data_IF_901781941963
#
_entry.id   IF_901781941963
#
_cell.length_a   1.000
_cell.length_b   1.000
_cell.length_c   1.000
_cell.angle_alpha   90.00
_cell.angle_beta   90.00
_cell.angle_gamma   90.00
#
_symmetry.space_group_name_H-M   'P 1'
#
loop_
_entity.id
_entity.type
_entity.pdbx_description
1 polymer ?
#
# COMPACT_ATOMS: atom_id res chain seq x y z
N UNK A 1 0.47 -42.46 -20.68
CA UNK A 1 0.62 -41.49 -21.11
C UNK A 1 0.70 -40.40 -20.07
N UNK A 2 1.64 -39.61 -20.55
CA UNK A 2 1.33 -37.82 -19.30
C UNK A 2 0.72 -37.15 -20.76
N UNK A 3 -0.35 -36.56 -19.41
CA UNK A 3 -0.92 -34.91 -19.85
C UNK A 3 0.48 -34.06 -19.37
N UNK A 4 0.94 -33.28 -20.38
CA UNK A 4 1.64 -32.52 -19.88
C UNK A 4 0.25 -31.22 -19.52
N UNK A 5 0.77 -30.62 -18.14
CA UNK A 5 0.10 -29.93 -17.85
C UNK A 5 1.12 -28.69 -18.52
N UNK A 6 -0.04 -28.40 -19.42
CA UNK A 6 0.42 -26.81 -20.68
C UNK A 6 1.17 -25.79 -19.79
N UNK A 7 1.65 -24.98 -19.78
CA UNK A 7 2.07 -23.27 -19.35
C UNK A 7 0.36 -22.97 -19.26
N UNK A 8 0.28 -22.63 -17.79
CA UNK A 8 -1.30 -21.76 -17.79
C UNK A 8 -0.86 -20.27 -18.51
N UNK A 9 -1.13 -20.25 -19.36
CA UNK A 9 -1.28 -19.18 -20.33
C UNK A 9 -2.61 -18.45 -19.74
N UNK A 10 -1.97 -16.97 -18.73
CA UNK A 10 -3.02 -16.36 -18.41
C UNK A 10 -3.73 -15.88 -19.19
N UNK A 11 -4.94 -16.32 -18.73
CA UNK A 11 -6.44 -15.90 -19.58
C UNK A 11 -6.65 -14.39 -20.11
N UNK A 12 -6.29 -14.30 -20.82
CA UNK A 12 -6.34 -12.56 -21.89
C UNK A 12 -7.52 -11.81 -20.52
N UNK A 13 -7.60 -10.52 -20.32
CA UNK A 13 -8.66 -9.72 -20.29
C UNK A 13 -8.48 -9.05 -22.42
N UNK A 14 -9.91 -9.49 -22.78
CA UNK A 14 -9.06 -9.49 -23.75
C UNK A 14 -9.11 -8.09 -24.79
N UNK A 15 -8.61 -7.32 -25.60
CA UNK A 15 -8.07 -5.90 -25.70
C UNK A 15 -8.93 -5.16 -26.00
N UNK A 16 -10.67 -5.76 -26.28
CA UNK A 16 -11.86 -5.10 -26.10
C UNK A 16 -11.93 -4.56 -24.64
N UNK A 17 -11.38 -4.35 -23.16
CA UNK A 17 -11.79 -4.15 -22.09
C UNK A 17 -10.72 -3.07 -21.88
N UNK A 18 -9.54 -2.99 -22.24
CA UNK A 18 -8.38 -2.06 -21.66
C UNK A 18 -9.27 -0.64 -21.95
N UNK A 19 -9.94 -0.02 -23.39
CA UNK A 19 -10.51 1.15 -23.12
C UNK A 19 -11.52 1.23 -22.25
N UNK A 20 -12.49 0.11 -21.65
CA UNK A 20 -13.63 0.27 -20.80
C UNK A 20 -12.94 0.38 -19.58
N UNK A 21 -11.82 -0.09 -19.17
CA UNK A 21 -11.06 0.41 -17.82
C UNK A 21 -10.08 1.96 -18.04
N UNK A 22 -9.55 2.19 -19.04
CA UNK A 22 -9.12 3.98 -18.88
C UNK A 22 -10.27 4.51 -18.81
N UNK A 23 -11.41 4.57 -20.18
CA UNK A 23 -12.97 5.23 -19.52
C UNK A 23 -13.43 5.00 -17.66
N UNK A 24 -13.34 4.01 -17.11
CA UNK A 24 -13.54 3.94 -16.23
C UNK A 24 -12.37 4.49 -15.20
N UNK A 25 -11.08 4.35 -15.33
CA UNK A 25 -10.59 5.01 -14.35
C UNK A 25 -10.77 7.11 -14.97
N UNK A 26 -10.80 7.36 -16.08
CA UNK A 26 -11.03 8.98 -16.29
C UNK A 26 -12.07 9.32 -15.79
N UNK A 27 -13.61 8.21 -15.88
CA UNK A 27 -14.56 8.42 -15.50
C UNK A 27 -14.52 9.05 -13.97
N UNK A 28 -14.14 7.97 -13.47
CA UNK A 28 -13.17 8.27 -12.09
C UNK A 28 -12.91 9.59 -11.35
N UNK A 29 -11.87 9.75 -12.35
CA UNK A 29 -10.82 10.76 -11.96
C UNK A 29 -12.19 12.10 -12.80
N UNK A 30 -12.54 12.59 -13.71
CA UNK A 30 -13.56 13.35 -13.38
C UNK A 30 -14.79 13.76 -12.79
N UNK A 31 -15.26 12.36 -12.16
CA UNK A 31 -15.92 12.66 -11.27
C UNK A 31 -15.40 13.32 -9.54
N UNK A 32 -14.61 12.61 -9.59
CA UNK A 32 -13.76 13.41 -8.24
C UNK A 32 -13.38 14.81 -8.56
N UNK A 33 -12.86 14.88 -9.19
CA UNK A 33 -12.26 16.39 -9.90
C UNK A 33 -13.92 17.18 -10.21
N UNK A 34 -15.14 16.74 -10.53
CA UNK A 34 -16.36 17.51 -11.00
C UNK A 34 -17.24 17.65 -9.45
N UNK A 35 -16.52 16.33 -8.45
CA UNK A 35 -17.88 16.35 -7.18
C UNK A 35 -17.29 17.79 -6.70
N UNK A 36 -18.81 18.43 -6.99
CA UNK A 36 -19.11 19.82 -6.45
C UNK A 36 -18.55 20.15 -5.21
N UNK A 37 -18.00 21.61 -4.60
CA UNK A 37 -17.09 21.92 -3.70
C UNK A 37 -18.33 21.52 -2.63
N UNK A 38 -19.48 22.12 -3.02
CA UNK A 38 -21.06 22.10 -1.80
C UNK A 38 -21.01 20.22 -1.05
N UNK A 39 -20.98 19.42 -2.28
CA UNK A 39 -21.14 17.78 -1.72
C UNK A 39 -20.07 17.87 -0.92
N UNK A 40 -18.69 17.98 -1.11
CA UNK A 40 -17.26 18.14 -0.37
C UNK A 40 -17.66 18.29 1.41
N UNK A 41 -18.16 19.99 0.85
CA UNK A 41 -18.03 20.86 2.69
C UNK A 41 -19.79 19.72 3.31
N UNK A 42 -20.65 19.17 2.54
CA UNK A 42 -21.60 18.90 2.84
C UNK A 42 -21.32 17.60 3.62
N UNK A 43 -20.02 16.59 3.38
CA UNK A 43 -19.75 15.21 3.84
C UNK A 43 -18.86 15.72 5.05
N UNK A 44 -18.13 16.71 4.68
CA UNK A 44 -17.28 16.90 5.61
C UNK A 44 -18.05 17.54 6.78
N UNK A 45 -19.07 18.66 7.09
CA UNK A 45 -19.46 18.98 7.93
C UNK A 45 -20.54 17.93 9.02
N UNK A 46 -21.25 17.10 8.30
CA UNK A 46 -22.09 16.33 8.92
C UNK A 46 -21.27 14.93 9.31
N UNK A 47 -19.69 14.42 8.52
CA UNK A 47 -19.14 13.61 9.09
C UNK A 47 -18.31 14.15 10.49
N UNK A 48 -18.36 15.48 10.54
CA UNK A 48 -17.84 15.90 11.51
C UNK A 48 -18.87 16.08 12.97
N UNK A 49 -19.72 16.22 12.73
CA UNK A 49 -20.90 15.81 13.39
C UNK A 49 -20.51 14.62 14.41
N UNK A 50 -20.92 13.55 13.38
CA UNK A 50 -20.98 12.33 13.68
C UNK A 50 -19.66 11.76 14.25
N UNK A 51 -17.98 12.48 13.84
CA UNK A 51 -17.28 12.42 14.41
C UNK A 51 -17.14 12.85 16.39
N UNK A 52 -17.44 13.86 16.13
CA UNK A 52 -18.37 14.61 17.51
C UNK A 52 -19.11 14.05 18.50
N UNK A 53 -20.14 13.33 17.88
CA UNK A 53 -20.72 12.51 18.70
C UNK A 53 -20.24 11.45 19.19
N UNK A 54 -19.64 10.29 18.08
CA UNK A 54 -18.94 9.41 18.46
C UNK A 54 -18.02 9.39 19.35
N UNK A 55 -17.19 10.60 19.30
CA UNK A 55 -16.28 10.87 20.39
C UNK A 55 -16.39 11.11 22.10
N UNK A 56 -17.91 11.84 22.31
CA UNK A 56 -18.42 12.26 23.20
C UNK A 56 -19.15 10.88 23.82
N UNK A 57 -19.94 10.77 23.00
CA UNK A 57 -20.98 9.94 23.57
C UNK A 57 -21.12 8.14 23.63
N UNK A 58 -19.97 8.12 22.83
CA UNK A 58 -20.21 6.40 22.38
C UNK A 58 -18.22 6.31 22.55
N UNK A 59 -17.85 7.01 23.05
CA UNK A 59 -16.01 6.79 23.39
C UNK A 59 -15.90 5.62 24.41
N UNK A 60 -15.42 4.51 24.14
CA UNK A 60 -15.16 3.60 25.02
C UNK A 60 -13.64 2.68 25.42
N UNK A 61 -12.72 2.94 26.32
CA UNK A 61 -11.73 2.38 26.04
C UNK A 61 -11.06 0.92 25.07
N UNK A 62 -12.17 -0.53 25.61
CA UNK A 62 -12.07 -1.20 24.67
C UNK A 62 -12.70 -1.49 23.59
N UNK A 63 -13.61 -0.20 22.83
CA UNK A 63 -14.11 -0.54 21.46
C UNK A 63 -13.06 0.51 20.99
N UNK A 64 -12.43 1.61 21.35
CA UNK A 64 -11.86 2.21 20.47
C UNK A 64 -10.77 2.06 20.57
N UNK A 65 -10.05 1.02 21.52
CA UNK A 65 -8.89 0.03 21.62
C UNK A 65 -8.89 -1.02 19.99
N UNK A 66 -10.40 -1.19 20.13
CA UNK A 66 -10.68 -2.82 19.02
C UNK A 66 -10.60 -1.84 17.56
N UNK A 67 -11.47 -0.76 17.57
CA UNK A 67 -11.30 0.39 16.66
C UNK A 67 -10.20 0.88 15.55
N UNK A 68 -8.52 1.37 16.97
CA UNK A 68 -7.67 1.40 16.53
C UNK A 68 -7.07 0.10 15.54
N UNK A 69 -6.79 -0.70 16.38
CA UNK A 69 -6.23 -2.17 16.55
C UNK A 69 -6.73 -2.91 14.92
N UNK A 70 -8.10 -2.48 14.41
CA UNK A 70 -8.96 -2.91 12.98
C UNK A 70 -8.12 -1.78 11.85
N UNK A 71 -8.09 -0.53 12.42
CA UNK A 71 -7.71 0.60 11.45
C UNK A 71 -6.21 0.56 11.10
N UNK A 72 -5.30 -0.85 12.44
CA UNK A 72 -3.91 -0.54 11.88
C UNK A 72 -3.68 -1.50 10.64
N UNK A 73 -4.42 -2.45 10.62
CA UNK A 73 -4.31 -3.23 9.35
C UNK A 73 -4.49 -2.61 8.13
N UNK A 74 -5.43 -1.77 8.02
CA UNK A 74 -4.72 -0.49 6.80
C UNK A 74 -3.32 0.04 6.82
N UNK A 75 -2.84 0.25 8.09
CA UNK A 75 -1.42 0.72 7.84
C UNK A 75 0.10 0.11 7.69
N UNK A 76 1.02 1.13 7.79
CA UNK A 76 2.59 0.21 6.97
C UNK A 76 2.84 -0.92 7.73
N UNK A 77 2.33 -1.73 8.99
CA UNK A 77 2.25 -2.46 9.75
C UNK A 77 1.46 -3.58 9.49
N UNK A 78 0.47 -3.29 9.06
CA UNK A 78 -0.51 -3.96 8.47
C UNK A 78 -0.68 -4.55 7.10
N UNK A 79 0.16 -4.02 6.10
CA UNK A 79 0.31 -3.56 4.56
C UNK A 79 1.46 -4.81 4.84
N UNK A 80 2.28 -4.32 5.79
CA UNK A 80 3.83 -5.44 5.43
C UNK A 80 3.31 -7.13 5.64
N UNK A 81 2.51 -6.96 6.89
CA UNK A 81 1.89 -8.16 7.34
C UNK A 81 1.59 -9.59 6.13
N UNK A 82 0.48 -8.36 5.94
CA UNK A 82 -0.32 -8.81 4.53
C UNK A 82 0.71 -9.17 3.61
N UNK A 83 1.55 -8.41 3.21
CA UNK A 83 2.60 -8.82 1.94
C UNK A 83 3.22 -10.30 2.26
N UNK A 84 3.83 -10.35 3.93
CA UNK A 84 4.48 -11.80 4.27
C UNK A 84 3.24 -12.41 3.92
N UNK A 85 2.13 -13.05 3.88
CA UNK A 85 0.99 -13.78 3.80
C UNK A 85 0.86 -13.51 2.52
N UNK A 86 0.71 -12.43 1.79
CA UNK A 86 0.79 -12.38 -0.16
C UNK A 86 2.15 -13.34 -0.46
N UNK A 87 3.47 -13.53 -0.05
CA UNK A 87 4.83 -13.91 -0.79
C UNK A 87 4.67 -15.49 -0.48
N UNK A 88 3.59 -16.24 0.33
CA UNK A 88 3.67 -16.95 1.05
C UNK A 88 2.46 -18.34 0.06
N UNK A 89 1.54 -16.99 -0.81
CA UNK A 89 0.37 -17.85 -2.06
C UNK A 89 0.40 -17.26 -2.99
N UNK A 90 1.17 -15.93 -3.35
CA UNK A 90 1.37 -15.36 -4.67
C UNK A 90 2.74 -16.23 -5.28
N UNK A 91 2.26 -16.73 -6.68
CA UNK A 91 3.65 -16.40 -7.33
C UNK A 91 4.87 -15.24 -7.69
N UNK A 92 5.75 -15.24 -8.10
CA UNK A 92 6.87 -14.31 -7.77
C UNK A 92 6.33 -12.52 -8.56
N UNK A 93 5.39 -13.11 -9.68
CA UNK A 93 5.34 -12.10 -10.22
C UNK A 93 3.70 -11.02 -10.14
N UNK A 94 2.72 -11.67 -9.53
CA UNK A 94 2.29 -11.38 -8.78
C UNK A 94 2.30 -10.88 -7.78
N UNK A 95 3.43 -11.08 -6.46
CA UNK A 95 3.97 -10.83 -5.39
C UNK A 95 4.49 -9.55 -5.68
N UNK A 96 5.49 -9.15 -7.02
CA UNK A 96 5.83 -7.84 -6.95
C UNK A 96 5.42 -6.88 -7.53
N UNK A 97 3.67 -7.60 -8.73
CA UNK A 97 3.10 -6.57 -8.75
C UNK A 97 2.17 -6.21 -7.89
N UNK A 98 2.20 -6.56 -6.42
CA UNK A 98 1.57 -6.42 -5.86
C UNK A 98 1.90 -5.66 -4.84
N UNK A 99 3.43 -5.70 -4.36
CA UNK A 99 4.33 -4.55 -4.11
C UNK A 99 4.23 -3.40 -5.12
N UNK A 100 4.55 -3.33 -6.04
CA UNK A 100 4.47 -2.54 -7.08
C UNK A 100 3.12 -1.04 -6.83
N UNK A 101 2.44 -1.94 -6.99
CA UNK A 101 0.89 -1.32 -6.98
C UNK A 101 0.98 -0.52 -5.49
N UNK A 102 1.24 -1.76 -4.67
CA UNK A 102 1.43 -0.47 -3.11
C UNK A 102 2.02 0.42 -2.83
N UNK A 103 2.94 0.12 -3.73
CA UNK A 103 4.36 1.13 -3.47
C UNK A 103 3.99 2.46 -3.81
N UNK A 104 3.56 2.25 -5.55
CA UNK A 104 3.14 2.98 -6.46
C UNK A 104 1.72 4.15 -6.01
N UNK A 105 1.20 3.11 -5.12
CA UNK A 105 -0.16 4.07 -4.46
C UNK A 105 -0.25 5.36 -3.20
N UNK A 106 1.06 4.49 -2.64
CA UNK A 106 2.08 4.91 -1.15
C UNK A 106 2.36 6.67 -2.11
N UNK A 107 2.80 6.61 -2.70
CA UNK A 107 3.82 7.19 -3.76
C UNK A 107 2.64 8.44 -4.15
N UNK A 108 1.56 7.97 -4.64
CA UNK A 108 0.31 8.85 -5.35
C UNK A 108 0.08 9.43 -4.13
N UNK A 109 -0.61 8.77 -2.81
CA UNK A 109 -1.25 9.39 -1.51
C UNK A 109 -0.23 10.47 -1.65
N UNK A 110 0.78 10.48 -1.12
CA UNK A 110 1.27 11.28 -0.35
C UNK A 110 1.61 12.71 -1.02
N UNK A 111 1.73 12.68 -2.86
CA UNK A 111 1.98 13.46 -3.18
C UNK A 111 0.74 14.42 -3.44
N UNK A 112 -0.54 13.58 -3.53
CA UNK A 112 -1.65 13.65 -3.24
C UNK A 112 -2.15 15.22 -1.95
N UNK A 113 -1.86 14.75 -0.82
CA UNK A 113 -1.54 15.03 -0.07
C UNK A 113 -1.11 16.51 0.24
N UNK A 114 0.29 16.30 -0.29
CA UNK A 114 0.99 17.59 -0.46
C UNK A 114 0.70 18.30 -1.49
N UNK A 115 -0.03 18.47 -2.21
CA UNK A 115 -1.01 18.66 -3.18
C UNK A 115 -2.27 19.71 -2.58
N UNK A 116 -3.29 18.94 -2.42
CA UNK A 116 -4.43 19.50 -1.62
C UNK A 116 -4.09 19.89 -0.21
N UNK A 117 -3.45 19.52 0.49
CA UNK A 117 -3.13 20.06 2.03
C UNK A 117 -4.28 20.46 3.10
N UNK A 118 -5.04 19.08 3.07
CA UNK A 118 -6.64 19.35 3.95
C UNK A 118 -6.29 19.12 4.99
N UNK A 119 -6.46 19.60 6.21
CA UNK A 119 -6.74 19.68 7.21
C UNK A 119 -7.12 18.51 7.89
N UNK A 120 -6.52 17.65 8.39
CA UNK A 120 -7.67 16.71 9.65
C UNK A 120 -8.56 17.15 10.05
N UNK A 121 -9.51 16.64 10.95
CA UNK A 121 -10.94 17.80 11.85
C UNK A 121 -10.12 17.62 13.04
N UNK A 122 -9.48 17.24 13.66
CA UNK A 122 -9.00 17.13 14.83
C UNK A 122 -7.70 18.23 14.96
N UNK A 123 -7.45 18.71 13.79
CA UNK A 123 -6.42 20.01 13.43
C UNK A 123 -6.76 21.22 13.63
N UNK A 124 -8.65 21.40 13.18
CA UNK A 124 -9.84 22.84 13.51
C UNK A 124 -10.45 22.33 14.46
N UNK A 125 -11.13 21.33 14.77
CA UNK A 125 -12.23 21.23 15.87
C UNK A 125 -11.44 20.53 17.42
N UNK A 126 -11.47 21.81 18.47
CA UNK A 126 -10.76 20.95 19.75
C UNK A 126 -11.79 20.39 20.57
N UNK A 127 -13.28 19.85 20.09
CA UNK A 127 -14.37 19.94 20.51
C UNK A 127 -14.07 18.38 20.76
N UNK A 128 -13.49 17.83 20.39
CA UNK A 128 -13.25 15.97 20.85
C UNK A 128 -11.80 15.82 20.84
N UNK A 129 -11.41 14.19 21.08
CA UNK A 129 -10.22 13.87 21.16
C UNK A 129 -10.17 12.84 20.53
N UNK A 130 -8.60 12.58 19.89
CA UNK A 130 -8.72 11.14 18.67
C UNK A 130 -8.23 10.39 19.67
N UNK A 131 -8.46 8.89 19.07
CA UNK A 131 -8.04 7.97 19.92
C UNK A 131 -6.50 8.00 19.23
N UNK A 132 -5.97 7.78 18.51
CA UNK A 132 -4.63 8.11 18.03
C UNK A 132 -4.22 9.55 16.89
N UNK A 133 -3.27 9.59 16.57
CA UNK A 133 -2.81 11.25 15.87
C UNK A 133 -1.79 10.40 14.67
N UNK A 134 -2.04 10.71 13.71
CA UNK A 134 -1.48 11.09 12.42
C UNK A 134 -0.99 12.06 12.05
N UNK A 135 0.66 12.87 12.03
CA UNK A 135 0.81 14.15 11.35
C UNK A 135 1.52 14.21 10.66
N UNK A 136 0.32 14.32 9.47
CA UNK A 136 0.08 14.54 8.26
C UNK A 136 -0.95 15.32 7.73
N UNK A 137 -1.05 15.56 6.57
CA UNK A 137 -2.17 16.13 5.73
C UNK A 137 -3.57 15.08 5.75
N UNK A 138 -4.40 15.44 5.88
CA UNK A 138 -5.91 14.63 5.72
C UNK A 138 -6.05 14.04 4.32
N UNK A 139 -6.51 14.71 3.53
CA UNK A 139 -7.08 14.39 2.67
C UNK A 139 -5.34 14.10 1.41
N UNK A 140 -6.14 12.98 0.62
CA UNK A 140 -6.63 11.82 0.42
C UNK A 140 -6.47 10.66 1.90
N UNK A 141 -7.23 10.26 2.18
CA UNK A 141 -7.23 8.97 3.60
C UNK A 141 -6.31 8.53 2.96
N UNK A 142 -5.08 8.19 3.69
CA UNK A 142 -3.89 6.95 3.10
C UNK A 142 -4.23 5.26 3.64
N UNK A 143 -5.23 5.27 4.85
CA UNK A 143 -5.62 3.66 5.12
C UNK A 143 -6.75 3.72 4.32
N UNK A 144 -7.92 4.84 3.87
CA UNK A 144 -9.07 4.00 2.83
C UNK A 144 -7.99 3.97 1.39
N UNK A 145 -7.30 4.52 0.69
CA UNK A 145 -6.43 4.11 -0.20
C UNK A 145 -5.89 2.83 -0.39
N UNK A 146 -4.98 2.95 0.85
CA UNK A 146 -4.22 1.89 0.90
C UNK A 146 -4.64 0.36 0.91
N UNK A 147 -5.96 0.17 1.88
CA UNK A 147 -6.35 -0.87 1.91
C UNK A 147 -7.41 -1.51 0.85
N UNK A 148 -7.99 0.01 0.11
CA UNK A 148 -8.63 -0.42 -1.56
C UNK A 148 -7.44 -0.57 -2.50
N UNK A 149 -6.40 -0.32 -2.68
CA UNK A 149 -5.71 -0.84 -3.68
C UNK A 149 -5.01 -1.99 -3.18
N UNK A 150 -4.38 -2.32 -2.16
CA UNK A 150 -4.08 -3.71 -1.46
C UNK A 150 -4.60 -4.70 -1.67
N UNK A 151 -6.13 -4.71 -0.87
CA UNK A 151 -6.55 -5.94 -0.87
C UNK A 151 -7.77 -6.04 -2.12
N UNK A 152 -7.86 -5.24 -2.49
CA UNK A 152 -8.76 -5.89 -4.04
C UNK A 152 -8.02 -5.95 -5.03
N UNK A 153 -6.96 -5.39 -5.45
CA UNK A 153 -5.45 -5.84 -5.94
C UNK A 153 -4.79 -7.93 -5.70
N UNK A 154 -4.81 -7.50 -4.25
CA UNK A 154 -5.02 -8.55 -3.94
C UNK A 154 -5.95 -10.09 -4.40
N UNK A 155 -6.81 -9.52 -4.29
CA UNK A 155 -7.93 -10.47 -4.46
C UNK A 155 -7.94 -11.11 -5.70
N UNK A 156 -8.22 -9.80 -7.22
CA UNK A 156 -8.17 -9.52 -8.03
C UNK A 156 -6.55 -10.88 -8.44
N UNK A 157 -5.23 -11.01 -8.37
CA UNK A 157 -4.28 -11.91 -8.24
C UNK A 157 -4.92 -13.25 -7.73
N UNK A 158 -4.97 -13.36 -6.91
CA UNK A 158 -5.83 -14.45 -5.92
C UNK A 158 -6.66 -15.05 -7.15
N UNK A 159 -7.54 -14.58 -7.67
CA UNK A 159 -8.64 -14.87 -8.35
C UNK A 159 -8.19 -15.29 -9.95
N UNK A 160 -7.44 -14.63 -10.19
CA UNK A 160 -6.62 -15.15 -11.53
C UNK A 160 -5.60 -16.20 -11.15
N UNK A 161 -4.81 -16.16 -10.12
CA UNK A 161 -3.39 -17.51 -10.16
C UNK A 161 -3.94 -18.54 -10.10
N UNK A 162 -5.30 -18.58 -8.85
CA UNK A 162 -5.98 -20.00 -9.00
C UNK A 162 -7.19 -20.62 -9.23
N UNK A 163 -7.50 -19.64 -10.61
CA UNK A 163 -8.68 -19.79 -11.60
C UNK A 163 -10.14 -19.80 -10.72
N UNK A 164 -10.31 -18.55 -9.75
CA UNK A 164 -11.28 -18.75 -8.96
C UNK A 164 -12.72 -17.81 -9.28
N UNK A 165 -12.98 -17.97 -10.75
CA UNK A 165 -13.79 -17.12 -11.04
C UNK A 165 -15.33 -17.27 -11.05
N UNK A 166 -15.68 -19.03 -10.60
CA UNK A 166 -17.31 -19.24 -9.73
C UNK A 166 -17.29 -18.15 -8.41
N UNK A 167 -15.98 -17.91 -7.46
CA UNK A 167 -16.14 -17.23 -6.54
C UNK A 167 -15.59 -15.51 -6.76
N UNK A 168 -15.48 -15.16 -7.81
CA UNK A 168 -15.09 -13.65 -8.33
C UNK A 168 -15.76 -12.45 -7.51
N UNK A 169 -16.89 -12.87 -7.37
CA UNK A 169 -18.29 -11.93 -7.21
C UNK A 169 -18.18 -12.11 -5.75
N UNK A 170 -18.23 -13.28 -4.75
CA UNK A 170 -18.07 -13.07 -3.17
C UNK A 170 -17.24 -12.74 -2.86
N UNK A 171 -15.89 -12.58 -3.35
CA UNK A 171 -14.52 -12.22 -2.97
C UNK A 171 -14.15 -10.96 -3.29
N UNK A 172 -14.75 -10.32 -4.05
CA UNK A 172 -14.79 -8.93 -4.44
C UNK A 172 -15.80 -8.08 -3.37
N UNK A 173 -17.23 -8.91 -3.17
CA UNK A 173 -17.97 -8.34 -1.95
C UNK A 173 -17.56 -8.49 -0.76
N UNK A 174 -16.99 -9.41 -0.31
CA UNK A 174 -15.94 -9.08 0.82
C UNK A 174 -14.76 -8.43 1.03
N UNK A 175 -14.47 -8.23 -0.33
CA UNK A 175 -13.32 -7.31 -0.55
C UNK A 175 -13.50 -6.07 0.15
N UNK A 176 -14.79 -5.31 -0.67
CA UNK A 176 -15.50 -3.96 -0.48
C UNK A 176 -16.20 -3.70 0.56
N UNK A 177 -16.65 -4.31 1.48
CA UNK A 177 -16.98 -4.38 2.28
C UNK A 177 -16.36 -4.46 3.72
N UNK A 178 -15.29 -5.27 3.63
CA UNK A 178 -14.08 -4.82 4.54
C UNK A 178 -13.36 -3.49 4.00
N UNK A 179 -13.37 -3.00 2.52
CA UNK A 179 -12.71 -1.46 2.38
C UNK A 179 -13.22 -0.36 3.05
N UNK A 180 -15.19 -0.69 2.92
CA UNK A 180 -16.02 0.39 3.42
C UNK A 180 -15.62 0.40 4.79
N UNK A 181 -16.01 -0.80 5.73
CA UNK A 181 -15.82 -1.23 6.97
C UNK A 181 -14.26 -0.24 7.52
N UNK A 182 -13.20 -0.79 7.25
CA UNK A 182 -12.25 0.34 7.41
C UNK A 182 -12.19 1.17 7.09
N UNK A 183 -12.93 2.24 6.34
CA UNK A 183 -13.03 3.69 6.43
C UNK A 183 -13.90 3.93 7.74
N UNK A 184 -15.10 3.40 7.88
CA UNK A 184 -15.87 3.32 9.57
C UNK A 184 -14.93 3.55 10.40
N UNK A 185 -13.91 2.55 10.35
CA UNK A 185 -13.11 3.26 11.59
C UNK A 185 -12.26 3.96 11.76
N UNK A 186 -11.91 4.81 11.00
CA UNK A 186 -11.34 6.12 10.57
C UNK A 186 -12.26 7.57 10.55
N UNK A 187 -12.82 7.55 10.63
CA UNK A 187 -14.16 8.29 11.23
C UNK A 187 -14.39 7.88 12.91
N UNK A 188 -14.13 6.31 13.09
CA UNK A 188 -14.74 6.32 14.38
C UNK A 188 -13.56 6.36 15.27
N UNK A 189 -12.28 6.20 15.30
CA UNK A 189 -11.07 6.76 15.89
C UNK A 189 -10.81 8.52 15.83
N UNK A 190 -11.54 9.16 14.81
CA UNK A 190 -12.05 10.62 14.64
C UNK A 190 -10.55 11.48 14.12
N UNK A 191 -9.98 10.70 12.75
CA UNK A 191 -8.56 10.96 12.25
C UNK A 191 -8.60 11.54 10.51
N UNK A 192 -10.28 11.28 10.38
CA UNK A 192 -10.43 11.54 8.83
C UNK A 192 -12.05 11.96 8.56
N UNK A 193 -12.53 12.88 7.92
CA UNK A 193 -14.03 13.12 7.58
C UNK A 193 -14.32 12.60 6.25
N UNK A 194 -15.59 11.71 6.00
CA UNK A 194 -16.08 11.25 5.04
C UNK A 194 -15.87 11.33 3.42
N UNK A 195 -15.16 12.81 2.94
CA UNK A 195 -15.19 13.35 1.93
C UNK A 195 -13.20 13.00 1.35
N UNK A 196 -12.32 12.89 2.75
CA UNK A 196 -11.17 12.63 2.72
C UNK A 196 -11.23 11.42 2.37
N UNK A 197 -12.09 10.07 2.86
CA UNK A 197 -12.31 8.67 3.11
C UNK A 197 -12.81 8.44 1.36
N UNK A 198 -13.56 8.94 0.94
CA UNK A 198 -14.18 9.03 -0.53
C UNK A 198 -12.78 8.69 -1.42
N UNK A 199 -12.56 10.34 -1.09
CA UNK A 199 -11.38 10.45 -1.84
C UNK A 199 -10.24 9.42 -2.12
N UNK A 200 -9.81 8.53 -0.92
CA UNK A 200 -9.03 7.68 -0.60
C UNK A 200 -9.34 6.09 -1.50
N UNK A 201 -10.37 5.97 -1.05
CA UNK A 201 -11.01 4.92 -1.51
C UNK A 201 -11.06 5.03 -3.08
N UNK A 202 -11.68 5.63 -3.55
CA UNK A 202 -11.73 6.50 -5.09
C UNK A 202 -10.39 6.06 -5.67
N UNK A 203 -9.61 6.71 -4.99
CA UNK A 203 -8.15 7.07 -5.77
C UNK A 203 -7.33 5.32 -5.24
N UNK A 204 -7.45 4.57 -4.47
CA UNK A 204 -7.35 3.66 -4.33
C UNK A 204 -7.94 2.62 -5.11
N UNK A 205 -9.28 2.51 -5.74
CA UNK A 205 -9.76 2.02 -7.00
C UNK A 205 -9.83 2.48 -8.15
N UNK A 206 -9.12 3.34 -8.33
CA UNK A 206 -8.55 3.86 -9.33
C UNK A 206 -6.96 3.43 -9.97
N UNK A 207 -5.93 3.15 -8.81
CA UNK A 207 -4.50 2.49 -8.68
C UNK A 207 -4.66 1.25 -8.75
N UNK A 208 -5.68 0.81 -8.03
CA UNK A 208 -5.86 -1.19 -8.71
C UNK A 208 -6.53 -1.36 -10.07
N UNK A 209 -7.17 -0.06 -10.72
CA UNK A 209 -7.71 -0.94 -11.68
C UNK A 209 -6.60 -0.41 -13.11
N UNK A 210 -6.26 0.81 -12.88
CA UNK A 210 -4.86 1.15 -13.90
C UNK A 210 -3.68 -0.27 -13.48
N UNK A 211 -3.31 -0.80 -11.76
CA UNK A 211 -2.43 -1.61 -12.10
C UNK A 211 -2.54 -3.06 -12.74
N UNK A 212 -3.82 -3.73 -11.91
CA UNK A 212 -3.88 -4.88 -12.25
C UNK A 212 -4.95 -4.90 -13.84
N UNK A 213 -5.73 -4.22 -14.40
CA UNK A 213 -6.63 -4.30 -15.56
C UNK A 213 -5.39 -3.53 -16.76
N UNK A 214 -4.79 -2.24 -16.68
CA UNK A 214 -4.15 -1.87 -17.65
C UNK A 214 -2.77 -2.44 -17.72
N UNK A 215 -1.62 -2.06 -16.36
CA UNK A 215 -0.49 -2.24 -16.70
C UNK A 215 0.08 -3.77 -16.52
N UNK A 216 -1.04 -4.81 -15.97
CA UNK A 216 -1.02 -5.95 -15.72
C UNK A 216 0.57 -6.76 -17.07
N UNK A 217 -0.52 -6.38 -18.43
CA UNK A 217 0.66 -6.93 -19.30
C UNK A 217 2.26 -6.23 -19.56
N UNK A 218 1.85 -5.30 -18.69
CA UNK A 218 3.99 -4.72 -19.02
C UNK A 218 4.32 -4.84 -17.58
N UNK A 219 3.90 -5.10 -16.38
CA UNK A 219 4.79 -5.84 -15.51
C UNK A 219 4.53 -7.40 -15.61
N UNK A 220 3.97 -7.92 -15.88
CA UNK A 220 4.04 -9.36 -16.25
C UNK A 220 5.53 -9.57 -17.65
N UNK A 221 5.28 -9.12 -18.21
CA UNK A 221 6.46 -9.06 -19.57
C UNK A 221 8.10 -8.15 -19.18
N UNK A 222 7.64 -7.16 -18.02
CA UNK A 222 8.85 -6.34 -17.43
C UNK A 222 9.25 -7.79 -16.25
N UNK A 223 8.48 -8.38 -15.72
CA UNK A 223 9.25 -9.50 -14.59
C UNK A 223 9.55 -10.79 -15.38
N UNK A 224 8.82 -11.34 -16.67
CA UNK A 224 9.47 -12.38 -17.16
C UNK A 224 10.98 -11.64 -17.85
N UNK A 225 10.67 -10.53 -18.38
CA UNK A 225 11.95 -9.72 -19.05
C UNK A 225 13.10 -9.90 -18.09
N UNK A 226 12.86 -9.96 -16.84
CA UNK A 226 13.89 -9.52 -15.57
C UNK A 226 14.38 -11.52 -15.41
N UNK A 227 13.39 -12.10 -15.63
CA UNK A 227 13.92 -13.70 -15.68
C UNK A 227 14.52 -14.28 -16.66
N UNK A 228 14.18 -13.91 -17.75
CA UNK A 228 14.87 -14.11 -19.34
C UNK A 228 15.83 -13.79 -19.28
N UNK A 229 17.01 -13.03 -19.34
CA UNK A 229 16.34 -11.83 -18.90
C UNK A 229 16.80 -10.68 -20.06
N UNK A 230 15.55 -10.10 -20.58
CA UNK A 230 15.70 -9.44 -21.86
C UNK A 230 15.27 -7.52 -21.35
N UNK A 231 14.61 -7.39 -19.70
CA UNK A 231 14.70 -6.02 -18.86
C UNK A 231 16.07 -5.60 -18.33
N UNK A 232 16.07 -4.17 -19.40
CA UNK A 232 17.52 -3.57 -18.66
C UNK A 232 16.82 -3.26 -17.35
N UNK A 233 17.86 -3.12 -16.46
CA UNK A 233 17.84 -2.44 -14.74
C UNK A 233 17.13 -1.82 -14.66
N UNK A 234 17.76 -0.09 -15.51
CA UNK A 234 16.77 1.06 -15.87
C UNK A 234 15.86 0.72 -16.64
N UNK A 235 14.69 0.96 -16.36
CA UNK A 235 12.88 0.93 -17.49
C UNK A 235 12.55 1.77 -17.01
N UNK A 236 11.24 2.25 -17.86
CA UNK A 236 10.25 2.98 -17.30
C UNK A 236 9.29 3.27 -15.85
N UNK A 237 9.48 1.49 -15.60
CA UNK A 237 8.92 1.60 -13.71
C UNK A 237 9.74 2.39 -13.07
N UNK A 238 11.07 2.10 -12.94
CA UNK A 238 12.02 2.74 -12.06
C UNK A 238 12.62 3.90 -12.07
N UNK A 239 12.74 4.38 -13.80
CA UNK A 239 12.29 6.15 -13.52
C UNK A 239 11.00 6.38 -13.33
N UNK A 240 10.29 6.24 -13.67
CA UNK A 240 9.05 6.98 -12.95
C UNK A 240 8.88 7.37 -11.38
N UNK A 241 9.28 5.99 -10.64
CA UNK A 241 9.48 6.06 -9.46
C UNK A 241 10.49 7.58 -9.16
N UNK A 242 11.45 7.18 -9.79
CA UNK A 242 12.68 8.62 -9.30
C UNK A 242 11.93 9.75 -9.44
N UNK A 243 11.02 9.98 -11.09
CA UNK A 243 10.36 11.45 -10.75
C UNK A 243 9.70 11.55 -10.01
N UNK A 244 8.58 10.71 -9.36
CA UNK A 244 7.92 10.96 -8.66
C UNK A 244 8.36 11.35 -7.36
N UNK A 245 9.77 10.97 -6.65
CA UNK A 245 10.74 10.99 -5.84
C UNK A 245 11.16 12.27 -5.64
N UNK A 246 11.81 12.77 -6.91
CA UNK A 246 11.84 13.97 -7.42
C UNK A 246 11.10 15.49 -7.26
N UNK A 247 9.66 15.08 -7.46
CA UNK A 247 8.69 15.62 -7.75
C UNK A 247 8.47 15.40 -6.38
N UNK A 248 7.91 15.15 -5.43
CA UNK A 248 7.57 14.92 -3.95
C UNK A 248 8.75 15.27 -3.68
N UNK A 249 10.20 15.51 -3.44
CA UNK A 249 11.09 16.51 -2.84
C UNK A 249 10.74 17.82 -3.45
N UNK A 250 10.46 18.12 -4.36
CA UNK A 250 10.68 20.09 -5.08
C UNK A 250 9.50 20.37 -4.57
N UNK A 251 8.49 19.70 -4.27
CA UNK A 251 7.10 19.80 -3.86
C UNK A 251 7.07 20.67 -2.24
N UNK A 252 8.05 19.16 -1.22
CA UNK A 252 8.34 19.64 0.24
C UNK A 252 8.76 20.97 -0.08
N UNK A 253 10.15 21.37 -0.67
CA UNK A 253 11.01 22.46 -0.77
C UNK A 253 9.88 23.37 -1.27
N UNK A 254 9.21 23.64 -1.87
CA UNK A 254 8.11 24.43 -2.71
C UNK A 254 7.03 25.26 -0.76
N UNK A 255 6.44 23.69 -0.41
CA UNK A 255 5.57 24.33 0.68
C UNK A 255 6.02 24.56 1.94
N UNK A 256 7.46 24.13 1.91
CA UNK A 256 8.28 24.68 3.35
C UNK A 256 8.62 26.27 3.15
N UNK A 257 8.74 26.34 2.03
CA UNK A 257 9.52 27.85 1.68
C UNK A 257 8.09 29.27 1.72
N UNK A 258 7.06 28.78 1.01
CA UNK A 258 5.74 29.53 0.31
C UNK A 258 4.81 29.48 1.00
N UNK A 259 4.11 28.47 1.67
CA UNK A 259 3.17 27.75 1.81
C UNK A 259 3.22 26.77 2.85
N UNK A 260 3.31 26.89 4.11
CA UNK A 260 3.93 26.04 4.89
C UNK A 260 2.12 26.38 5.84
N UNK A 261 2.02 24.91 6.42
CA UNK A 261 0.60 24.86 7.49
C UNK A 261 0.56 26.07 8.11
N UNK A 262 -1.13 26.24 8.00
CA UNK A 262 -1.50 27.58 9.65
C UNK A 262 -1.07 27.32 10.67
N UNK A 263 -0.49 27.72 11.74
CA UNK A 263 -0.22 27.70 12.77
C UNK A 263 -1.33 27.28 14.19
N UNK A 264 -2.45 27.58 13.53
CA UNK A 264 -3.15 27.26 14.44
C UNK A 264 -3.57 25.57 14.35
N UNK A 265 -2.89 25.03 13.44
CA UNK A 265 -3.29 23.69 13.07
C UNK A 265 -2.82 22.89 14.26
N UNK A 266 -1.15 23.61 13.82
CA UNK A 266 -0.01 23.34 14.97
C UNK A 266 -0.22 22.92 16.12
N UNK A 267 -0.85 24.47 16.85
CA UNK A 267 -1.23 24.30 18.12
C UNK A 267 -2.26 23.68 18.23
N UNK A 268 -3.41 23.36 18.01
CA UNK A 268 -4.57 22.01 18.31
C UNK A 268 -4.36 21.06 17.94
N UNK A 269 -2.95 20.50 17.16
CA UNK A 269 -2.30 19.55 17.43
C UNK A 269 -1.87 19.39 18.54
N UNK A 270 -1.19 20.37 19.18
CA UNK A 270 -0.47 20.24 20.65
C UNK A 270 -1.29 20.12 21.70
N UNK A 271 -2.78 20.43 21.59
CA UNK A 271 -3.99 20.39 22.54
C UNK A 271 -4.72 19.11 22.29
N UNK A 272 -4.90 18.52 21.03
CA UNK A 272 -5.43 17.27 20.83
C UNK A 272 -4.71 16.00 20.91
N UNK A 273 -2.97 15.87 20.89
CA UNK A 273 -2.36 14.71 20.71
C UNK A 273 -1.43 14.73 22.06
N UNK A 274 -0.92 13.75 22.30
CA UNK A 274 0.18 13.63 23.53
C UNK A 274 1.65 13.69 22.30
N UNK A 275 2.56 14.28 23.31
CA UNK A 275 3.74 15.23 22.88
C UNK A 275 4.94 14.29 22.11
N UNK A 276 4.58 14.28 20.75
CA UNK A 276 5.43 13.76 19.40
C UNK A 276 6.77 14.56 20.28
N UNK A 277 7.75 13.59 20.07
CA UNK A 277 9.16 13.93 20.40
C UNK A 277 9.88 14.38 18.62
N UNK A 278 9.38 13.69 18.04
CA UNK A 278 9.20 13.61 16.63
C UNK A 278 8.58 14.20 15.42
N UNK A 279 7.65 15.45 15.77
CA UNK A 279 7.00 16.60 15.22
C UNK A 279 7.78 17.09 14.22
N UNK A 280 8.06 17.35 13.24
CA UNK A 280 8.29 18.62 12.60
C UNK A 280 7.75 19.30 11.85
N UNK A 281 7.13 18.78 10.50
CA UNK A 281 6.04 19.82 9.81
C UNK A 281 4.82 18.63 9.37
N UNK A 282 4.16 18.66 8.92
CA UNK A 282 2.75 17.73 8.30
C UNK A 282 3.41 17.57 6.74
N UNK A 283 4.16 18.09 6.11
CA UNK A 283 4.88 18.12 4.53
C UNK A 283 6.18 16.88 4.57
N UNK A 284 6.80 17.75 5.87
CA UNK A 284 7.79 16.58 6.17
C UNK A 284 7.52 15.29 6.58
N UNK A 285 6.62 14.72 7.14
CA UNK A 285 5.71 13.59 7.36
C UNK A 285 5.41 12.72 6.59
N UNK A 286 4.79 13.95 5.32
CA UNK A 286 4.29 13.42 3.95
C UNK A 286 5.63 12.83 3.60
N UNK A 287 7.07 13.73 3.38
CA UNK A 287 8.40 13.16 2.90
C UNK A 287 9.00 11.82 3.59
N UNK A 288 8.73 11.65 4.55
CA UNK A 288 9.17 11.15 5.03
C UNK A 288 8.45 9.74 5.33
N UNK A 289 7.27 9.63 4.66
CA UNK A 289 6.35 8.56 4.49
C UNK A 289 6.73 7.92 2.90
N UNK A 290 7.19 8.50 2.34
CA UNK A 290 7.90 8.53 0.91
C UNK A 290 8.96 7.45 0.78
N UNK A 291 9.61 7.00 2.17
CA UNK A 291 10.65 6.13 2.00
C UNK A 291 9.94 4.63 1.90
N UNK A 292 8.90 4.75 1.78
CA UNK A 292 7.96 3.44 1.34
C UNK A 292 8.34 2.58 -0.06
N UNK A 293 8.46 3.84 -1.12
CA UNK A 293 8.26 3.53 -2.06
C UNK A 293 9.54 3.14 -2.70
N UNK A 294 10.50 2.99 -2.17
CA UNK A 294 12.23 2.06 -2.39
C UNK A 294 11.92 0.68 -1.69
N UNK A 295 10.91 0.06 -0.98
CA UNK A 295 10.10 -0.91 -0.82
C UNK A 295 10.02 -1.82 -2.05
N UNK A 296 9.25 -1.17 -3.11
CA UNK A 296 9.50 -1.45 -4.38
C UNK A 296 10.54 -1.24 -5.31
N UNK A 297 11.63 -0.48 -5.10
CA UNK A 297 12.95 -0.34 -5.59
C UNK A 297 13.72 -1.66 -5.21
N UNK A 298 13.85 -1.89 -3.89
CA UNK A 298 14.33 -3.32 -3.44
C UNK A 298 13.93 -4.45 -3.36
N UNK A 299 12.41 -4.68 -3.45
CA UNK A 299 12.04 -5.78 -4.25
C UNK A 299 11.96 -6.21 -5.67
N UNK A 300 12.64 -5.06 -6.57
CA UNK A 300 13.19 -5.24 -7.57
C UNK A 300 14.47 -5.65 -8.30
N UNK A 301 15.22 -4.42 -7.21
CA UNK A 301 16.84 -4.82 -7.47
C UNK A 301 16.98 -6.33 -6.74
N UNK A 302 16.41 -6.81 -5.61
CA UNK A 302 16.29 -8.30 -5.32
C UNK A 302 16.20 -9.52 -5.90
N UNK A 303 15.07 -8.98 -7.19
CA UNK A 303 15.08 -9.71 -8.64
C UNK A 303 15.97 -9.63 -9.27
N UNK A 304 15.89 -8.73 -9.40
CA UNK A 304 17.35 -8.53 -10.81
C UNK A 304 18.45 -9.10 -10.24
N UNK A 305 19.29 -8.85 -8.66
CA UNK A 305 20.44 -9.22 -8.52
C UNK A 305 20.67 -10.46 -8.47
N UNK A 306 19.16 -10.96 -7.99
CA UNK A 306 19.44 -12.91 -7.59
C UNK A 306 19.27 -13.72 -8.85
N UNK A 307 18.94 -12.80 -10.21
CA UNK A 307 18.81 -13.17 -11.41
C UNK A 307 20.55 -13.49 -11.79
N UNK A 308 20.95 -11.87 -11.58
CA UNK A 308 22.88 -11.84 -11.81
C UNK A 308 23.59 -12.80 -11.23
N UNK A 309 23.31 -12.93 -9.60
CA UNK A 309 24.31 -13.67 -8.31
C UNK A 309 24.25 -15.49 -9.01
N UNK A 310 22.27 -15.94 -9.15
CA UNK A 310 22.78 -17.15 -8.62
C UNK A 310 22.17 -18.17 -10.31
N UNK A 311 23.32 -17.51 -11.55
CA UNK A 311 22.89 -17.97 -12.98
C UNK A 311 21.80 -18.55 -13.09
N UNK A 312 20.18 -18.51 -12.56
CA UNK A 312 19.47 -19.32 -12.37
C UNK A 312 18.65 -19.98 -13.82
N UNK A 313 18.87 -21.20 -14.15
CA UNK A 313 18.60 -21.65 -15.43
C UNK A 313 17.93 -22.37 -15.48
N UNK A 314 17.06 -22.79 -14.27
CA UNK A 314 16.16 -24.16 -13.77
C UNK A 314 14.73 -23.71 -12.49
N UNK A 315 13.78 -24.72 -12.75
CA UNK A 315 13.13 -25.41 -11.91
C UNK A 315 12.34 -24.51 -11.06
N UNK A 316 12.44 -23.27 -10.14
CA UNK A 316 11.85 -23.06 -8.65
C UNK A 316 10.35 -22.37 -9.32
N UNK A 317 9.61 -23.07 -10.29
CA UNK A 317 8.33 -22.66 -9.82
C UNK A 317 7.23 -22.65 -9.37
N UNK A 318 6.51 -21.62 -8.76
CA UNK A 318 5.78 -21.32 -7.38
C UNK A 318 5.24 -22.76 -7.32
N UNK A 319 5.67 -23.29 -6.58
CA UNK A 319 4.10 -24.44 -5.86
C UNK A 319 3.27 -23.88 -5.05
N UNK A 320 1.93 -24.40 -5.51
CA UNK A 320 1.11 -24.41 -4.77
C UNK A 320 0.56 -24.67 -3.25
N UNK A 321 0.73 -24.57 -2.15
CA UNK A 321 0.77 -25.19 -0.47
C UNK A 321 -0.61 -25.89 -0.87
N UNK A 322 -0.29 -27.65 -0.66
CA UNK A 322 -1.53 -28.46 -0.68
C UNK A 322 -2.50 -28.48 0.32
N UNK A 323 -2.05 -27.95 1.40
CA UNK A 323 -3.40 -27.59 2.73
C UNK A 323 -3.01 -26.46 3.55
N UNK A 324 -4.23 -25.80 3.97
CA UNK A 324 -4.34 -24.53 4.76
C UNK A 324 -3.02 -24.63 5.43
N UNK A 325 -2.78 -25.70 6.87
CA UNK A 325 -1.73 -25.84 7.56
C UNK A 325 -0.29 -25.71 6.80
N UNK A 326 0.00 -26.11 5.86
CA UNK A 326 0.96 -25.87 4.89
C UNK A 326 1.26 -24.21 4.43
N UNK A 327 0.05 -23.74 3.91
CA UNK A 327 0.33 -22.04 3.75
C UNK A 327 0.36 -21.42 5.46
N UNK A 328 -0.11 -22.01 6.29
CA UNK A 328 0.32 -21.10 7.72
C UNK A 328 1.48 -21.48 7.96
N UNK A 329 2.15 -22.80 7.98
CA UNK A 329 3.82 -22.80 8.14
C UNK A 329 4.75 -21.77 6.97
N UNK A 330 4.37 -21.80 5.59
CA UNK A 330 5.01 -21.17 5.20
C UNK A 330 4.91 -19.51 5.12
N UNK A 331 3.25 -18.70 5.71
CA UNK A 331 3.54 -17.58 6.04
C UNK A 331 4.49 -17.50 7.32
N UNK A 332 4.38 -18.24 8.36
CA UNK A 332 4.92 -18.40 9.46
C UNK A 332 6.55 -18.15 9.28
N UNK A 333 7.34 -19.09 8.49
CA UNK A 333 8.30 -18.59 8.25
C UNK A 333 8.92 -17.67 7.50
N UNK A 334 7.81 -17.09 6.57
CA UNK A 334 8.06 -15.80 5.83
C UNK A 334 8.14 -14.57 6.74
N UNK A 335 7.71 -14.48 7.66
CA UNK A 335 7.01 -13.52 8.53
C UNK A 335 8.65 -13.46 9.85
N UNK A 336 8.90 -14.70 9.81
CA UNK A 336 10.19 -14.79 10.93
C UNK A 336 11.45 -14.43 10.15
N UNK A 337 11.43 -14.96 8.91
CA UNK A 337 12.55 -14.46 7.83
C UNK A 337 12.63 -12.69 7.72
N UNK A 338 11.81 -12.51 7.58
CA UNK A 338 11.55 -10.98 6.81
C UNK A 338 11.55 -10.35 8.53
N UNK A 339 11.44 -10.55 9.66
CA UNK A 339 11.49 -9.88 10.66
C UNK A 339 13.01 -10.03 11.30
N UNK A 340 13.49 -11.52 10.83
CA UNK A 340 15.55 -11.35 10.89
C UNK A 340 15.70 -10.71 10.12
N UNK A 341 15.47 -10.24 8.78
CA UNK A 341 16.16 -9.38 8.12
C UNK A 341 16.04 -7.77 8.79
N UNK A 342 14.51 -7.38 9.15
CA UNK A 342 14.24 -6.24 9.41
C UNK A 342 15.09 -5.56 11.02
N UNK A 343 15.73 -6.70 11.58
CA UNK A 343 16.45 -6.27 13.17
C UNK A 343 17.43 -5.48 12.46
N UNK A 344 18.38 -5.22 11.67
CA UNK A 344 19.19 -3.92 11.46
C UNK A 344 18.61 -2.22 11.36
N UNK A 345 17.39 -2.59 11.15
CA UNK A 345 16.41 -1.02 10.67
C UNK A 345 16.23 -0.69 12.13
N UNK A 346 16.27 -1.87 13.13
CA UNK A 346 16.02 -1.15 14.38
C UNK A 346 16.64 -0.24 15.06
N UNK A 347 18.01 -0.83 14.51
CA UNK A 347 18.70 0.02 15.52
C UNK A 347 19.33 0.87 15.04
N UNK A 348 18.78 1.51 13.25
CA UNK A 348 19.30 2.72 13.20
C UNK A 348 18.56 4.18 13.49
N UNK A 349 19.12 5.13 14.56
CA UNK A 349 18.05 6.10 14.65
C UNK A 349 17.61 6.73 13.76
N UNK A 350 15.80 7.42 14.21
CA UNK A 350 15.16 8.08 13.08
C UNK A 350 15.95 8.95 13.07
N UNK A 351 17.54 9.42 13.20
CA UNK A 351 17.80 10.93 13.09
C UNK A 351 18.72 10.88 12.11
N UNK A 352 18.99 9.26 12.12
CA UNK A 352 20.07 9.12 10.97
C UNK A 352 20.17 10.17 9.55
N UNK A 353 20.79 10.43 8.77
CA UNK A 353 20.49 10.90 7.32
C UNK A 353 20.17 10.30 6.53
N UNK A 354 19.11 10.88 5.97
CA UNK A 354 18.23 10.31 4.75
C UNK A 354 18.36 9.02 3.80
N UNK A 355 19.64 9.05 3.67
CA UNK A 355 20.10 8.28 2.48
C UNK A 355 20.61 6.62 3.01
N UNK A 356 20.44 6.68 4.52
CA UNK A 356 20.69 5.83 5.59
C UNK A 356 19.30 5.24 6.13
N UNK A 357 18.40 6.10 6.28
CA UNK A 357 17.14 5.74 6.13
C UNK A 357 16.11 5.17 5.04
N UNK A 358 16.75 5.66 4.18
CA UNK A 358 16.02 5.19 2.62
C UNK A 358 16.89 3.95 2.45
N UNK A 359 18.25 3.58 2.48
CA UNK A 359 18.86 2.33 2.20
C UNK A 359 18.18 1.17 2.94
N UNK A 360 18.29 1.25 4.89
CA UNK A 360 18.26 -0.07 5.26
C UNK A 360 16.61 0.36 5.47
N UNK A 361 16.10 0.95 5.85
CA UNK A 361 14.65 0.96 6.31
C UNK A 361 13.95 0.69 5.12
N UNK A 362 13.95 1.31 4.20
CA UNK A 362 13.03 1.37 2.73
C UNK A 362 13.59 0.38 1.78
N UNK A 363 14.62 -0.08 1.48
CA UNK A 363 15.13 -0.41 0.35
C UNK A 363 15.46 -1.93 0.86
N UNK A 364 16.34 -2.29 1.87
CA UNK A 364 16.80 -3.30 1.76
C UNK A 364 16.40 -4.68 2.63
N UNK A 365 15.17 -4.52 3.46
CA UNK A 365 14.56 -5.12 3.89
C UNK A 365 13.75 -5.61 2.65
N UNK A 366 13.12 -5.36 1.63
CA UNK A 366 12.25 -5.78 0.37
C UNK A 366 13.26 -6.46 0.00
N UNK A 367 14.73 -5.78 -0.40
CA UNK A 367 15.48 -6.22 -1.52
C UNK A 367 16.07 -7.57 -0.81
N UNK A 368 16.08 -8.11 0.33
CA UNK A 368 16.63 -9.31 1.02
C UNK A 368 15.72 -10.00 0.86
N UNK A 369 14.11 -9.64 1.17
CA UNK A 369 12.93 -10.34 1.08
C UNK A 369 13.03 -11.41 -0.43
N UNK A 370 13.15 -10.88 -1.53
CA UNK A 370 12.86 -10.99 -3.01
C UNK A 370 13.92 -11.58 -3.47
N UNK A 371 15.24 -11.15 -3.27
CA UNK A 371 16.55 -11.99 -3.51
C UNK A 371 16.85 -13.19 -2.72
N UNK A 372 16.18 -13.68 -1.06
CA UNK A 372 15.81 -14.74 -0.71
C UNK A 372 14.89 -15.43 -0.61
N UNK A 373 13.89 -15.03 -1.07
CA UNK A 373 12.63 -16.03 -0.53
C UNK A 373 12.96 -17.07 -1.84
N UNK A 374 13.11 -17.56 -2.61
CA UNK A 374 13.21 -18.47 -4.13
C UNK A 374 14.57 -19.13 -3.76
N UNK A 375 15.80 -18.95 -2.63
CA UNK A 375 16.73 -19.84 -1.88
C UNK A 375 16.10 -20.49 -1.17
N UNK A 376 15.57 -19.45 0.02
CA UNK A 376 14.81 -20.76 1.07
C UNK A 376 13.64 -21.32 0.96
N UNK A 377 12.18 -20.69 0.36
CA UNK A 377 11.07 -21.31 0.33
C UNK A 377 11.69 -22.53 -0.64
N UNK A 378 12.11 -22.67 -1.93
CA UNK A 378 12.08 -23.49 -2.94
C UNK A 378 12.73 -24.50 -2.18
N UNK A 379 13.69 -24.54 -1.26
CA UNK A 379 14.44 -25.74 -0.73
C UNK A 379 13.49 -26.29 0.40
N UNK A 380 13.28 -25.34 1.40
CA UNK A 380 12.92 -25.89 2.82
C UNK A 380 11.43 -26.20 2.41
N UNK A 381 10.89 -26.10 1.47
CA UNK A 381 9.88 -26.12 1.25
C UNK A 381 9.63 -27.75 0.58
N UNK A 382 10.47 -27.86 -0.28
CA UNK A 382 11.04 -28.95 -0.82
C UNK A 382 11.61 -30.33 0.26
N UNK A 383 12.21 -29.53 1.26
CA UNK A 383 12.38 -30.04 2.36
C UNK A 383 11.90 -30.72 3.10
N UNK A 384 10.81 -29.85 3.97
CA UNK A 384 9.58 -30.08 4.46
C UNK A 384 8.45 -30.59 4.23
N UNK A 385 8.38 -30.79 2.75
CA UNK A 385 7.69 -31.60 2.15
C UNK A 385 6.42 -31.17 2.05
N UNK A 386 6.19 -29.76 2.20
CA UNK A 386 5.00 -28.59 2.44
C UNK A 386 4.74 -28.07 1.00
#
# INVERSE_FOLDING_TARGET
MAKSVSNGAIAQPPASKAGLYIALVVISLLTMILMVPSVFEWLRSNSLEVIITIRKDYSQKNLDKLMDLISAMGDKYGIFLALCCALAVLNMNNYLMLIGVSSFGVAVNLLVKMLIRDARPYFYSPDYQPVSCDFEYGSPSGHGQSVTTFYLSFITLLVRQYGLQNKKLTLYVVGYSYCVFMCFTRIFVGLHTAEQLLLGFGLGLMIHILFVHILVEYFDKLYEGIETGKTRLFNRYIVLLFLMVIFATLLYLYIERFDPAPQYWLDTVKKSCPPSKHFISFHYSCLNKYLVTFGSLGAYFGCYFRRWVLKFKDGSKFTKPKTVFKTVIRVLINIAFVVILSVPSIFIPKTSPIPVLLFVKGFFVPFAATFSSMLYTGKIVKFLNI
#
